data_IF_331660928338
#
_entry.id   IF_331660928338
#
_cell.length_a   1.000
_cell.length_b   1.000
_cell.length_c   1.000
_cell.angle_alpha   90.00
_cell.angle_beta   90.00
_cell.angle_gamma   90.00
#
_symmetry.space_group_name_H-M   'P 1'
#
loop_
_entity.id
_entity.type
_entity.pdbx_description
1 polymer ?
#
# COMPACT_ATOMS: atom_id res chain seq x y z
N UNK A 1 -47.95 -10.38 37.65
CA UNK A 1 -46.48 -10.53 37.94
C UNK A 1 -46.08 -12.15 37.84
N UNK A 2 -45.62 -12.37 36.89
CA UNK A 2 -45.39 -13.77 36.37
C UNK A 2 -44.26 -14.26 36.50
N UNK A 3 -44.15 -15.17 37.74
CA UNK A 3 -42.90 -16.13 37.94
C UNK A 3 -43.19 -17.10 36.92
N UNK A 4 -42.08 -17.33 36.22
CA UNK A 4 -41.77 -18.58 35.49
C UNK A 4 -40.36 -19.41 35.81
N UNK A 5 -40.53 -20.43 36.58
CA UNK A 5 -39.30 -21.51 36.75
C UNK A 5 -39.78 -22.51 36.27
N UNK A 6 -38.71 -23.07 34.65
CA UNK A 6 -38.66 -24.49 34.19
C UNK A 6 -38.47 -24.06 32.80
N UNK A 7 -37.05 -24.51 32.31
CA UNK A 7 -36.68 -25.80 30.92
C UNK A 7 -35.00 -25.06 31.06
N UNK A 8 -34.06 -26.03 31.19
CA UNK A 8 -33.29 -27.11 31.27
C UNK A 8 -33.26 -27.45 29.28
N UNK A 9 -31.66 -26.67 29.78
CA UNK A 9 -31.05 -27.15 28.55
C UNK A 9 -29.28 -26.94 29.43
N UNK A 10 -28.85 -28.48 29.67
CA UNK A 10 -27.84 -28.60 29.44
C UNK A 10 -26.68 -28.50 29.71
N UNK A 11 -25.96 -28.73 30.85
CA UNK A 11 -24.49 -29.44 31.31
C UNK A 11 -23.66 -29.13 30.09
N UNK A 12 -22.52 -28.73 29.93
CA UNK A 12 -21.90 -28.68 29.04
C UNK A 12 -21.14 -27.52 28.00
N UNK A 13 -20.24 -26.87 29.17
CA UNK A 13 -19.43 -25.67 27.92
C UNK A 13 -18.92 -24.66 29.23
N UNK A 14 -17.96 -25.13 30.16
CA UNK A 14 -17.09 -24.29 31.15
C UNK A 14 -15.32 -24.20 30.34
N UNK A 15 -15.51 -24.19 29.34
CA UNK A 15 -14.41 -23.97 28.26
C UNK A 15 -14.47 -23.06 27.41
N UNK A 16 -15.63 -22.61 27.15
CA UNK A 16 -15.70 -21.36 26.17
C UNK A 16 -15.22 -20.20 26.66
N UNK A 17 -14.59 -19.88 27.73
CA UNK A 17 -14.41 -18.61 28.16
C UNK A 17 -13.13 -18.01 28.80
N UNK A 18 -12.45 -19.28 27.68
CA UNK A 18 -10.81 -18.96 27.82
C UNK A 18 -10.71 -18.46 25.93
N UNK A 19 -11.57 -18.54 25.56
CA UNK A 19 -10.77 -18.69 23.51
C UNK A 19 -11.16 -17.51 23.10
N UNK A 20 -11.86 -16.31 23.82
CA UNK A 20 -11.97 -15.28 22.84
C UNK A 20 -11.12 -13.63 23.95
N UNK A 21 -10.83 -13.72 24.67
CA UNK A 21 -9.92 -12.49 24.53
C UNK A 21 -8.47 -12.97 24.08
N UNK A 22 -7.60 -13.45 23.36
CA UNK A 22 -6.37 -13.43 22.46
C UNK A 22 -6.54 -13.08 20.93
N UNK A 23 -7.23 -12.56 20.20
CA UNK A 23 -6.52 -11.64 18.67
C UNK A 23 -7.63 -10.14 18.48
N UNK A 24 -7.60 -9.44 19.46
CA UNK A 24 -8.11 -8.57 18.80
C UNK A 24 -7.08 -6.95 18.14
N UNK A 25 -5.67 -7.52 18.91
CA UNK A 25 -4.36 -7.14 18.66
C UNK A 25 -4.23 -7.16 17.15
N UNK A 26 -4.05 -8.54 17.20
CA UNK A 26 -3.13 -9.07 15.69
C UNK A 26 -4.45 -8.22 14.23
N UNK A 27 -5.57 -8.43 14.81
CA UNK A 27 -6.80 -8.13 13.74
C UNK A 27 -6.53 -6.55 12.91
N UNK A 28 -6.45 -5.67 14.71
CA UNK A 28 -6.17 -4.08 14.47
C UNK A 28 -5.20 -3.69 13.73
N UNK A 29 -3.84 -4.42 13.82
CA UNK A 29 -2.57 -4.66 13.12
C UNK A 29 -2.61 -4.79 11.51
N UNK A 30 -3.40 -5.65 11.47
CA UNK A 30 -3.35 -6.50 9.63
C UNK A 30 -4.43 -5.08 9.20
N UNK A 31 -5.39 -5.09 9.75
CA UNK A 31 -6.36 -3.52 8.83
C UNK A 31 -5.12 -2.25 8.68
N UNK A 32 -4.86 -1.90 9.69
CA UNK A 32 -4.01 -0.70 9.88
C UNK A 32 -2.80 -0.69 8.63
N UNK A 33 -2.57 -1.99 8.42
CA UNK A 33 -1.41 -2.04 7.41
C UNK A 33 -1.82 -2.12 5.92
N UNK A 34 -3.42 -2.47 6.16
CA UNK A 34 -3.57 -2.47 4.65
C UNK A 34 -4.37 -1.50 4.03
N UNK A 35 -4.99 -0.89 5.33
CA UNK A 35 -5.97 0.82 4.99
C UNK A 35 -3.96 1.51 4.52
N UNK A 36 -3.03 1.60 4.75
CA UNK A 36 -2.08 2.47 4.97
C UNK A 36 -1.74 2.22 3.70
N UNK A 37 -2.05 1.70 2.39
CA UNK A 37 -1.24 1.32 1.49
C UNK A 37 -2.12 2.33 0.67
N UNK A 38 -1.47 3.55 0.46
CA UNK A 38 -2.04 4.45 -0.37
C UNK A 38 -0.86 5.40 -0.49
N UNK A 39 -0.28 6.24 -1.18
CA UNK A 39 0.72 7.54 -1.61
C UNK A 39 -0.58 8.32 -2.28
N UNK A 40 -1.00 9.36 -2.05
CA UNK A 40 -1.35 10.15 -2.63
C UNK A 40 -0.44 10.98 -3.39
N UNK A 41 -1.33 11.11 -4.75
CA UNK A 41 -1.01 11.59 -5.96
C UNK A 41 0.40 13.14 -4.89
N UNK A 42 0.29 14.02 -4.32
CA UNK A 42 0.83 15.21 -4.13
C UNK A 42 2.62 14.81 -3.46
N UNK A 43 2.20 13.39 -2.94
CA UNK A 43 3.78 12.63 -2.88
C UNK A 43 4.58 12.79 -3.59
N UNK A 44 4.54 12.32 -5.13
CA UNK A 44 5.15 12.17 -6.44
C UNK A 44 6.38 13.31 -6.71
N UNK A 45 7.85 13.00 -6.78
CA UNK A 45 8.10 14.57 -7.22
C UNK A 45 7.58 15.05 -8.42
N UNK A 46 7.36 16.51 -8.80
CA UNK A 46 7.73 17.14 -10.34
C UNK A 46 8.47 16.61 -11.53
N UNK A 47 8.22 16.00 -12.04
CA UNK A 47 9.24 15.90 -13.26
C UNK A 47 9.52 16.79 -14.06
N UNK A 48 10.68 16.97 -14.50
CA UNK A 48 10.85 18.38 -15.69
C UNK A 48 10.40 17.54 -17.06
N UNK A 49 9.68 18.97 -17.54
CA UNK A 49 9.00 18.52 -19.00
C UNK A 49 10.18 19.44 -19.96
N UNK A 50 10.49 18.57 -20.85
CA UNK A 50 10.86 19.38 -21.63
C UNK A 50 10.35 19.85 -23.18
N UNK A 51 9.20 20.63 -23.13
CA UNK A 51 8.54 20.52 -24.67
C UNK A 51 9.35 21.14 -25.85
N UNK A 52 10.52 21.32 -25.84
CA UNK A 52 11.07 21.33 -27.45
C UNK A 52 11.75 20.32 -27.92
N UNK A 53 11.25 19.19 -27.40
CA UNK A 53 11.83 17.74 -27.90
C UNK A 53 10.61 17.52 -28.32
N UNK A 54 11.06 17.04 -29.90
CA UNK A 54 9.70 16.84 -30.86
C UNK A 54 10.36 16.21 -32.23
N UNK A 55 10.04 14.84 -32.25
CA UNK A 55 9.67 13.86 -32.94
C UNK A 55 8.96 13.82 -34.26
N UNK A 56 8.88 13.90 -36.01
CA UNK A 56 8.34 13.63 -36.91
C UNK A 56 8.16 12.07 -37.20
N UNK A 57 7.03 11.67 -37.26
CA UNK A 57 6.39 10.32 -37.74
C UNK A 57 5.27 10.32 -38.67
N UNK A 58 6.33 10.03 -39.99
CA UNK A 58 5.37 10.24 -41.35
C UNK A 58 4.41 11.71 -41.76
N UNK A 59 4.86 13.06 -41.34
CA UNK A 59 4.54 13.90 -41.33
C UNK A 59 3.81 14.07 -39.94
N UNK A 60 3.39 13.25 -38.90
CA UNK A 60 2.74 13.31 -37.14
C UNK A 60 3.69 13.93 -36.44
N UNK A 61 3.56 15.00 -35.49
CA UNK A 61 4.44 15.80 -35.12
C UNK A 61 4.10 14.82 -33.54
N UNK A 62 4.90 14.41 -33.04
CA UNK A 62 5.09 14.05 -31.15
C UNK A 62 5.96 14.51 -30.41
N UNK A 63 5.57 14.70 -29.33
CA UNK A 63 6.15 15.77 -28.41
C UNK A 63 6.80 14.74 -27.20
N UNK A 64 7.97 14.66 -27.07
CA UNK A 64 8.45 13.41 -25.87
C UNK A 64 9.09 14.78 -24.58
N UNK A 65 8.57 15.06 -24.10
CA UNK A 65 9.01 16.19 -22.73
C UNK A 65 9.52 15.31 -22.02
N UNK A 66 9.83 13.81 -21.82
CA UNK A 66 10.69 13.24 -21.18
C UNK A 66 12.22 12.30 -21.20
N UNK A 67 12.33 12.65 -22.85
CA UNK A 67 13.63 11.94 -22.95
C UNK A 67 14.69 12.39 -22.31
N UNK A 68 14.71 12.99 -21.66
CA UNK A 68 15.82 12.79 -20.91
C UNK A 68 15.81 11.68 -19.29
N UNK A 69 14.84 11.09 -18.95
CA UNK A 69 14.54 9.97 -18.33
C UNK A 69 15.49 8.79 -19.53
N UNK A 70 15.58 8.68 -20.52
CA UNK A 70 16.28 7.64 -21.00
C UNK A 70 17.71 7.68 -21.17
N UNK A 71 18.54 8.57 -20.88
CA UNK A 71 19.27 8.40 -20.24
C UNK A 71 19.92 8.49 -18.69
N UNK A 72 20.63 6.80 -18.41
CA UNK A 72 20.45 6.47 -16.97
C UNK A 72 22.09 7.36 -16.09
N UNK A 73 22.55 7.91 -16.90
CA UNK A 73 24.00 8.32 -16.56
C UNK A 73 23.99 9.64 -16.19
N UNK A 74 23.12 10.75 -16.83
CA UNK A 74 22.60 11.84 -16.14
C UNK A 74 21.81 12.39 -15.16
N UNK A 75 22.92 12.87 -14.53
CA UNK A 75 22.40 13.44 -12.90
C UNK A 75 20.97 13.37 -12.34
N UNK A 76 20.52 14.47 -13.15
CA UNK A 76 18.90 14.51 -13.23
C UNK A 76 18.55 13.08 -13.10
N UNK A 77 18.49 12.51 -14.05
CA UNK A 77 18.11 10.94 -13.96
C UNK A 77 17.84 10.31 -12.54
N UNK A 78 19.20 10.16 -12.37
CA UNK A 78 19.48 9.19 -10.85
C UNK A 78 19.17 10.44 -9.92
N UNK A 79 19.11 11.27 -9.77
CA UNK A 79 18.09 12.33 -8.75
C UNK A 79 16.92 12.01 -8.87
N UNK A 80 15.96 11.67 -9.62
CA UNK A 80 14.90 11.83 -9.95
C UNK A 80 14.50 10.34 -9.40
N UNK A 81 15.09 9.46 -10.02
CA UNK A 81 14.88 7.72 -9.74
C UNK A 81 15.32 8.01 -8.24
N UNK A 82 16.02 8.53 -7.41
CA UNK A 82 16.02 8.07 -5.68
C UNK A 82 14.99 8.82 -5.54
N UNK A 83 14.41 10.01 -5.36
CA UNK A 83 13.19 10.16 -4.90
C UNK A 83 11.87 9.36 -5.29
N UNK A 84 11.86 9.18 -6.36
CA UNK A 84 11.00 8.01 -6.85
C UNK A 84 11.15 6.37 -5.98
N UNK A 85 12.44 6.24 -5.45
CA UNK A 85 12.31 4.74 -4.57
C UNK A 85 12.61 5.27 -3.12
N UNK A 86 12.54 6.64 -3.05
CA UNK A 86 11.98 6.95 -1.22
C UNK A 86 10.36 6.68 -1.08
N UNK A 87 10.01 6.76 -1.88
CA UNK A 87 8.18 6.52 -1.88
C UNK A 87 8.23 5.20 -2.08
N UNK A 88 8.82 4.62 -2.83
CA UNK A 88 8.41 2.66 -3.10
C UNK A 88 9.31 2.01 -1.99
N UNK A 89 10.16 2.47 -1.57
CA UNK A 89 10.69 1.55 -0.34
C UNK A 89 9.80 0.95 0.12
N UNK A 90 9.42 1.90 1.22
CA UNK A 90 8.46 1.59 2.73
C UNK A 90 7.65 0.64 1.98
N UNK A 91 6.99 0.74 0.58
CA UNK A 91 5.51 -0.06 0.40
C UNK A 91 6.48 -1.03 -0.15
N UNK A 92 7.35 -1.69 -0.36
CA UNK A 92 7.60 -2.98 -0.68
C UNK A 92 8.03 -3.46 0.46
N UNK A 93 8.96 -2.72 1.24
CA UNK A 93 9.01 -3.40 2.70
C UNK A 93 7.50 -4.13 3.55
N UNK A 94 6.43 -3.13 3.35
CA UNK A 94 5.37 -3.78 3.79
C UNK A 94 4.67 -4.81 2.90
N UNK A 95 4.70 -4.75 1.91
CA UNK A 95 4.65 -6.40 1.22
C UNK A 95 5.39 -7.62 1.11
N UNK A 96 6.60 -7.55 1.30
CA UNK A 96 7.59 -8.40 2.34
C UNK A 96 7.41 -8.79 3.56
N UNK A 97 7.00 -7.89 4.68
CA UNK A 97 6.72 -8.53 6.04
C UNK A 97 5.54 -9.00 5.87
N UNK A 98 4.18 -8.56 5.04
CA UNK A 98 3.02 -9.23 4.91
C UNK A 98 3.39 -10.85 4.33
N UNK A 99 4.17 -11.11 4.01
CA UNK A 99 4.31 -12.75 3.44
C UNK A 99 5.11 -13.27 4.30
N UNK A 100 5.78 -12.86 5.62
CA UNK A 100 6.33 -13.74 6.30
C UNK A 100 5.57 -14.41 7.57
N UNK A 101 4.15 -13.63 7.35
CA UNK A 101 3.31 -13.80 8.92
C UNK A 101 2.35 -14.71 8.40
N UNK A 102 2.01 -15.25 7.04
CA UNK A 102 1.51 -16.50 6.91
C UNK A 102 1.76 -17.53 6.69
#
# INVERSE_FOLDING_TARGET
MTLSISRLFTLGNRSAHLFLKANNSSRINLAKVISGISIPPSKYPLARRDESIVDDFHGTKVVDPYRWMENPDLPETQAWVTELNKISEPFLAQGRTLLLLV
#
